data_IF_394879075533
#
_entry.id   IF_394879075533
#
_cell.length_a   1.000
_cell.length_b   1.000
_cell.length_c   1.000
_cell.angle_alpha   90.00
_cell.angle_beta   90.00
_cell.angle_gamma   90.00
#
_symmetry.space_group_name_H-M   'P 1'
#
loop_
_entity.id
_entity.type
_entity.pdbx_description
1 polymer ?
#
# COMPACT_ATOMS: atom_id res chain seq x y z
N UNK A 1 14.17 -0.05 -4.62
CA UNK A 1 13.46 0.09 -3.18
C UNK A 1 13.28 1.02 -2.80
N UNK A 2 12.53 1.49 -1.98
CA UNK A 2 12.82 2.75 -1.05
C UNK A 2 13.63 2.54 0.11
N UNK A 3 14.03 3.31 1.04
CA UNK A 3 14.65 3.25 2.11
C UNK A 3 13.59 3.26 3.06
N UNK A 4 13.47 2.34 4.26
CA UNK A 4 12.12 2.19 4.84
C UNK A 4 12.27 3.25 6.20
N UNK A 5 13.37 3.82 6.56
CA UNK A 5 13.60 4.69 7.17
C UNK A 5 13.30 6.40 7.11
N UNK A 6 13.69 6.61 5.29
CA UNK A 6 13.29 7.94 4.15
C UNK A 6 11.59 7.65 4.15
N UNK A 7 11.50 6.50 4.02
CA UNK A 7 9.70 6.14 3.47
C UNK A 7 8.83 6.62 4.92
N UNK A 8 9.10 6.13 6.07
CA UNK A 8 8.44 6.69 7.13
C UNK A 8 8.55 7.97 7.80
N UNK A 9 10.12 8.39 7.53
CA UNK A 9 9.99 10.22 7.36
C UNK A 9 8.72 10.69 6.47
N UNK A 10 8.81 10.38 5.29
CA UNK A 10 8.24 10.68 4.35
C UNK A 10 6.57 10.70 4.95
N UNK A 11 5.96 9.29 5.01
CA UNK A 11 4.78 9.09 5.76
C UNK A 11 4.11 10.64 7.30
N UNK A 12 5.19 10.54 7.99
CA UNK A 12 5.40 11.34 8.81
C UNK A 12 5.28 12.67 8.19
N UNK A 13 5.97 13.06 7.26
CA UNK A 13 5.58 14.69 6.33
C UNK A 13 4.23 14.70 6.18
N UNK A 14 4.22 13.49 5.06
CA UNK A 14 2.17 13.49 4.84
C UNK A 14 1.66 13.53 5.54
N UNK A 15 1.45 13.28 7.30
CA UNK A 15 0.45 13.21 8.16
C UNK A 15 -0.60 12.20 8.31
N UNK A 16 0.65 11.10 8.08
CA UNK A 16 -0.09 9.66 8.11
C UNK A 16 0.12 9.38 9.66
N UNK A 17 -1.10 8.91 10.54
CA UNK A 17 -1.41 8.59 11.67
C UNK A 17 -0.86 6.95 12.02
N UNK A 18 -1.26 6.70 11.11
CA UNK A 18 -1.49 4.93 10.93
C UNK A 18 -0.63 3.74 9.79
N UNK A 19 -0.22 3.12 10.05
CA UNK A 19 0.09 2.20 8.76
C UNK A 19 -0.82 0.56 9.66
N UNK A 20 -1.78 0.44 8.92
CA UNK A 20 -2.24 -1.02 8.86
C UNK A 20 -2.08 -1.76 7.85
N UNK A 21 -1.09 -2.77 8.73
CA UNK A 21 -0.21 -3.74 8.11
C UNK A 21 -0.34 -5.05 7.87
N UNK A 22 -0.39 -6.18 7.52
CA UNK A 22 -0.27 -7.62 7.46
C UNK A 22 1.68 -7.31 7.12
N UNK A 23 2.59 -8.12 7.97
CA UNK A 23 3.76 -7.61 7.64
C UNK A 23 4.49 -8.90 6.45
N UNK A 24 4.86 -8.52 5.76
CA UNK A 24 4.98 -9.30 3.80
C UNK A 24 6.99 -9.39 3.63
N UNK A 25 7.23 -10.49 3.02
CA UNK A 25 8.31 -10.42 2.65
C UNK A 25 8.64 -9.32 1.59
N UNK A 26 8.00 -8.39 0.76
CA UNK A 26 8.37 -7.40 -0.44
C UNK A 26 8.79 -6.22 0.55
N UNK A 27 7.57 -5.74 1.35
CA UNK A 27 8.38 -4.52 2.66
C UNK A 27 8.79 -5.05 3.71
N UNK A 28 8.94 -5.82 4.21
CA UNK A 28 9.24 -6.42 5.01
C UNK A 28 10.37 -5.70 6.10
N UNK A 29 11.17 -4.93 4.70
CA UNK A 29 12.78 -3.97 5.72
C UNK A 29 12.35 -2.47 5.99
N UNK A 30 10.96 -2.27 5.61
CA UNK A 30 10.15 -1.25 6.72
C UNK A 30 9.82 -1.37 8.00
N UNK A 31 9.66 -2.64 8.21
CA UNK A 31 9.27 -3.06 9.86
C UNK A 31 10.04 -1.98 10.79
N UNK A 32 10.73 -2.43 10.92
CA UNK A 32 11.81 -1.65 11.98
C UNK A 32 11.84 -0.30 11.89
N UNK A 33 11.48 0.38 10.94
CA UNK A 33 11.48 1.72 10.84
C UNK A 33 10.50 2.11 11.25
N UNK A 34 9.13 1.50 10.90
CA UNK A 34 7.95 1.76 11.12
C UNK A 34 7.91 1.50 12.80
N UNK A 35 7.92 0.26 13.37
CA UNK A 35 8.15 -0.59 14.75
C UNK A 35 8.96 1.11 15.73
N UNK A 36 9.69 1.53 14.98
CA UNK A 36 10.69 2.55 15.97
C UNK A 36 9.95 3.73 15.94
N UNK A 37 8.94 4.08 14.82
CA UNK A 37 8.51 5.41 14.71
C UNK A 37 7.43 5.86 16.01
N UNK A 38 7.84 7.16 16.65
CA UNK A 38 6.92 7.55 18.00
C UNK A 38 5.65 8.64 17.19
N UNK A 39 5.59 8.75 15.74
CA UNK A 39 4.70 9.69 15.20
C UNK A 39 3.46 8.50 15.02
N UNK A 40 3.64 7.41 14.22
CA UNK A 40 3.30 6.52 13.46
C UNK A 40 2.80 5.38 13.81
N UNK A 41 1.31 5.05 14.47
CA UNK A 41 1.17 4.29 14.72
C UNK A 41 1.26 2.65 13.99
N UNK A 42 1.68 1.31 13.97
CA UNK A 42 2.04 0.51 13.36
C UNK A 42 1.15 -0.74 14.35
N UNK A 43 -0.38 -0.89 13.32
CA UNK A 43 -1.47 -2.06 13.71
C UNK A 43 -0.83 -3.30 12.69
N UNK A 44 -0.65 -4.42 13.23
CA UNK A 44 -0.29 -5.75 12.60
C UNK A 44 -1.69 -6.11 12.42
N UNK A 45 -1.79 -7.06 11.48
CA UNK A 45 -3.27 -7.81 11.51
C UNK A 45 -2.50 -9.04 11.20
N UNK A 46 -3.27 -9.90 11.10
CA UNK A 46 -3.44 -11.29 10.64
C UNK A 46 -3.97 -11.93 9.17
N UNK A 47 -4.88 -10.80 8.57
CA UNK A 47 -5.69 -11.28 7.51
C UNK A 47 -5.46 -9.66 7.20
N UNK A 48 -5.58 -9.59 5.43
CA UNK A 48 -5.64 -8.26 4.74
C UNK A 48 -6.55 -7.36 4.75
N UNK A 49 -7.78 -8.15 4.41
CA UNK A 49 -9.00 -7.97 4.71
C UNK A 49 -9.20 -7.02 5.50
N UNK A 50 -9.07 -7.53 6.95
CA UNK A 50 -8.58 -6.76 8.13
C UNK A 50 -8.48 -5.87 8.41
N UNK A 51 -6.88 -5.29 7.60
CA UNK A 51 -6.36 -3.87 7.34
C UNK A 51 -7.44 -2.55 6.53
N UNK A 52 -8.32 -3.08 5.63
CA UNK A 52 -9.32 -2.15 5.34
C UNK A 52 -10.23 -2.30 5.99
N UNK A 53 -10.79 -2.58 7.04
CA UNK A 53 -11.94 -2.11 7.97
C UNK A 53 -11.65 -1.44 9.21
N UNK A 54 -10.18 -1.59 9.62
CA UNK A 54 -9.17 -1.11 10.36
C UNK A 54 -8.77 -0.12 9.83
N UNK A 55 -8.25 0.45 8.99
CA UNK A 55 -8.31 2.01 8.33
C UNK A 55 -9.99 2.37 7.93
N UNK A 56 -10.57 2.09 7.59
CA UNK A 56 -11.78 2.43 7.77
C UNK A 56 -12.35 3.28 8.90
N UNK A 57 -12.24 2.38 10.01
CA UNK A 57 -12.37 3.02 11.22
C UNK A 57 -11.87 3.72 11.22
N UNK A 58 -10.93 4.04 11.24
CA UNK A 58 -9.51 4.74 11.74
C UNK A 58 -9.55 5.93 11.18
N UNK A 59 -9.91 6.40 9.66
CA UNK A 59 -10.37 7.29 9.10
C UNK A 59 -11.81 7.85 9.08
N UNK A 60 -12.44 7.34 9.48
CA UNK A 60 -13.91 7.96 9.80
C UNK A 60 -13.76 8.59 11.68
N UNK A 61 -13.00 8.21 12.20
CA UNK A 61 -12.36 8.58 13.43
C UNK A 61 -11.50 9.78 13.30
N UNK A 62 -11.26 9.98 12.35
CA UNK A 62 -10.56 11.53 11.94
C UNK A 62 -9.17 11.13 11.57
N UNK A 63 -8.54 10.08 11.88
CA UNK A 63 -6.86 9.86 11.41
C UNK A 63 -7.00 9.19 9.78
N UNK A 64 -5.55 9.43 9.85
CA UNK A 64 -5.23 8.84 8.50
C UNK A 64 -4.18 7.97 8.34
N UNK A 65 -4.96 6.93 8.05
CA UNK A 65 -4.18 6.07 7.87
C UNK A 65 -4.28 5.66 6.64
N UNK A 66 -3.19 4.54 6.57
CA UNK A 66 -2.33 3.79 5.23
C UNK A 66 -2.78 2.56 5.41
N UNK A 67 -3.09 1.80 4.46
CA UNK A 67 -3.02 -0.04 4.47
C UNK A 67 -1.49 -0.28 3.43
N UNK A 68 -0.75 -1.40 4.58
CA UNK A 68 0.75 -1.53 3.31
C UNK A 68 0.15 -3.45 3.37
N UNK A 69 0.15 -4.00 2.00
CA UNK A 69 0.01 -5.58 1.71
C UNK A 69 1.25 -5.68 0.68
N UNK A 70 0.92 -7.16 0.38
CA UNK A 70 1.39 -7.52 -0.70
C UNK A 70 0.50 -7.42 -1.72
N UNK A 71 0.90 -7.97 -3.13
CA UNK A 71 -0.36 -8.27 -4.11
C UNK A 71 -0.95 -9.33 -4.39
N UNK A 72 -0.81 -10.42 -3.25
CA UNK A 72 -1.55 -11.59 -2.83
C UNK A 72 -2.70 -11.38 -1.42
N UNK A 73 -2.17 -10.51 -0.28
CA UNK A 73 -3.03 -9.80 0.22
C UNK A 73 -4.14 -9.25 -0.20
N UNK A 74 -3.70 -7.84 -1.23
CA UNK A 74 -4.29 -7.38 -2.26
C UNK A 74 -5.62 -8.33 -2.75
N UNK A 75 -5.46 -9.21 -3.24
CA UNK A 75 -6.36 -10.18 -4.18
C UNK A 75 -6.80 -11.08 -2.60
N UNK A 76 -6.66 -11.47 -1.30
CA UNK A 76 -7.47 -11.64 0.03
C UNK A 76 -8.21 -10.81 0.00
N UNK A 77 -7.89 -9.33 0.44
CA UNK A 77 -8.45 -8.07 1.03
C UNK A 77 -9.85 -7.98 0.00
N UNK A 78 -10.00 -8.54 -0.96
CA UNK A 78 -10.98 -7.84 -2.21
C UNK A 78 -12.21 -7.95 -1.96
N UNK A 79 -13.07 -8.07 -1.25
CA UNK A 79 -14.08 -7.89 -0.86
C UNK A 79 -14.66 -6.88 0.13
N UNK A 80 -13.32 -6.80 1.09
CA UNK A 80 -13.15 -6.15 2.06
C UNK A 80 -12.95 -4.79 1.42
N UNK A 81 -11.88 -4.65 0.53
CA UNK A 81 -11.49 -3.56 -0.03
C UNK A 81 -12.66 -2.87 -1.03
N UNK A 82 -13.60 -3.68 -1.49
CA UNK A 82 -14.80 -3.26 -2.35
C UNK A 82 -15.87 -2.35 -1.74
N UNK A 83 -16.18 -3.13 -0.19
CA UNK A 83 -16.87 -2.33 0.54
C UNK A 83 -16.42 -1.00 1.23
N UNK A 84 -14.96 -0.82 1.69
CA UNK A 84 -14.49 0.07 2.21
C UNK A 84 -14.26 1.20 0.95
N UNK A 85 -13.76 0.85 -0.62
CA UNK A 85 -13.54 2.00 -1.19
C UNK A 85 -14.58 2.15 -2.24
N UNK A 86 -15.60 1.05 -2.80
CA UNK A 86 -16.79 1.28 -3.23
C UNK A 86 -18.14 1.65 -2.50
N UNK A 87 -18.42 0.94 -1.96
CA UNK A 87 -19.36 1.16 -1.45
C UNK A 87 -19.19 1.98 0.16
N UNK A 88 -18.23 2.27 0.68
CA UNK A 88 -18.05 3.41 1.77
C UNK A 88 -17.70 4.67 1.02
N UNK A 89 -17.19 4.76 -0.59
CA UNK A 89 -16.60 5.89 -0.68
C UNK A 89 -15.47 6.58 0.09
N UNK A 90 -14.43 5.82 1.25
CA UNK A 90 -13.28 6.19 1.25
C UNK A 90 -11.92 5.98 0.80
N UNK A 91 -11.23 7.12 0.95
CA UNK A 91 -10.17 7.40 -0.17
C UNK A 91 -9.00 6.85 1.27
N UNK A 92 -9.01 5.66 1.03
CA UNK A 92 -7.98 4.96 1.55
C UNK A 92 -6.96 4.72 0.78
N UNK A 93 -5.56 5.32 1.16
CA UNK A 93 -4.32 4.95 0.00
C UNK A 93 -3.79 3.58 0.88
N UNK A 94 -3.58 3.15 -0.27
CA UNK A 94 -2.89 1.18 -0.05
C UNK A 94 -1.15 1.67 -0.45
N UNK A 95 -0.53 1.18 0.04
CA UNK A 95 1.02 0.22 -0.84
C UNK A 95 0.81 -1.16 -0.64
N UNK A 96 1.15 -0.99 -1.73
CA UNK A 96 0.74 -2.67 -2.30
C UNK A 96 2.30 -3.32 -2.66
N UNK A 97 3.25 -4.14 -2.19
CA UNK A 97 4.43 -4.85 -2.67
C UNK A 97 3.91 -5.63 -3.68
N UNK A 98 4.86 -4.77 -5.21
CA UNK A 98 4.62 -5.22 -6.37
C UNK A 98 5.26 -6.94 -6.72
N UNK A 99 5.21 -8.40 -5.49
CA UNK A 99 6.11 -9.08 -5.80
C UNK A 99 6.17 -9.68 -6.84
N UNK A 100 7.06 -10.32 -7.77
CA UNK A 100 7.55 -11.09 -9.06
C UNK A 100 7.09 -9.93 -10.19
N UNK A 101 7.55 -8.74 -9.62
CA UNK A 101 7.74 -7.57 -11.15
C UNK A 101 8.48 -7.91 -12.09
N UNK A 102 10.06 -7.87 -11.31
CA UNK A 102 10.82 -7.97 -11.61
C UNK A 102 11.61 -9.36 -12.04
N UNK A 103 11.27 -10.56 -12.18
CA UNK A 103 10.84 -11.73 -12.75
C UNK A 103 10.23 -11.81 -13.83
N UNK A 104 9.02 -10.96 -14.02
CA UNK A 104 8.16 -11.24 -14.57
C UNK A 104 8.72 -10.84 -16.28
N UNK A 105 9.59 -9.95 -15.97
CA UNK A 105 10.50 -9.11 -16.90
C UNK A 105 11.12 -9.41 -17.21
N UNK A 106 12.06 -10.30 -16.71
CA UNK A 106 12.85 -11.57 -16.61
C UNK A 106 11.96 -12.98 -17.33
N UNK A 107 11.20 -13.11 -17.36
CA UNK A 107 10.20 -14.25 -18.27
C UNK A 107 10.33 -15.04 -17.31
N UNK A 108 10.47 -15.04 -16.20
CA UNK A 108 9.88 -16.12 -15.09
C UNK A 108 8.50 -15.97 -15.04
N UNK A 109 7.57 -16.91 -14.74
CA UNK A 109 6.07 -16.93 -14.54
C UNK A 109 5.94 -16.73 -13.16
N UNK A 110 5.10 -15.69 -12.67
CA UNK A 110 4.48 -15.77 -11.25
C UNK A 110 3.43 -15.06 -11.49
N UNK A 111 2.54 -15.77 -11.17
CA UNK A 111 0.84 -15.89 -11.17
C UNK A 111 0.36 -14.43 -9.94
N UNK A 112 1.30 -14.76 -9.06
CA UNK A 112 1.18 -13.49 -7.85
C UNK A 112 1.08 -11.70 -9.03
N UNK A 113 2.42 -11.69 -9.84
CA UNK A 113 2.68 -10.69 -10.38
C UNK A 113 1.72 -10.11 -11.57
N UNK A 114 1.43 -11.44 -12.49
CA UNK A 114 0.39 -11.91 -13.40
C UNK A 114 -0.90 -10.92 -13.39
N UNK A 115 -1.39 -11.06 -11.78
CA UNK A 115 -2.75 -10.50 -12.34
C UNK A 115 -3.04 -9.30 -11.29
N UNK A 116 -1.93 -9.04 -11.13
CA UNK A 116 -1.97 -7.63 -10.00
C UNK A 116 -2.89 -6.66 -10.67
N UNK A 117 -2.00 -5.67 -11.63
CA UNK A 117 -2.29 -4.52 -12.47
C UNK A 117 -3.87 -4.80 -13.64
N UNK A 118 -3.83 -6.04 -13.99
CA UNK A 118 -5.40 -6.36 -14.48
C UNK A 118 -6.78 -6.74 -13.19
N UNK A 119 -6.14 -6.97 -11.74
CA UNK A 119 -6.93 -6.97 -11.18
C UNK A 119 -7.31 -5.63 -10.43
N UNK A 120 -6.75 -4.89 -9.97
CA UNK A 120 -6.42 -3.09 -10.12
C UNK A 120 -7.07 -2.36 -11.17
N UNK A 121 -6.87 -2.62 -12.40
CA UNK A 121 -7.65 -2.06 -13.39
C UNK A 121 -9.23 -2.14 -13.33
N UNK A 122 -9.40 -3.77 -13.00
CA UNK A 122 -10.73 -4.43 -13.05
C UNK A 122 -11.59 -3.42 -11.84
N UNK A 123 -11.21 -3.01 -10.76
CA UNK A 123 -11.90 -2.48 -9.62
C UNK A 123 -11.50 -1.04 -9.64
N UNK A 124 -11.48 -0.25 -10.95
CA UNK A 124 -11.39 0.75 -11.07
C UNK A 124 -10.42 1.89 -10.29
N UNK A 125 -9.45 1.00 -9.54
CA UNK A 125 -8.39 1.71 -8.58
C UNK A 125 -7.33 2.98 -9.40
N UNK A 126 -8.16 3.76 -9.26
CA UNK A 126 -6.30 4.70 -8.98
C UNK A 126 -5.10 4.24 -8.54
N UNK A 127 -4.32 4.10 -9.42
CA UNK A 127 -2.99 3.72 -9.44
C UNK A 127 -1.60 4.34 -9.90
N UNK A 128 -0.43 3.92 -9.39
CA UNK A 128 1.08 3.88 -9.89
C UNK A 128 1.62 3.29 -9.74
N UNK A 129 2.65 2.43 -10.63
CA UNK A 129 3.33 2.00 -10.38
C UNK A 129 4.90 2.18 -10.19
N UNK A 130 5.23 1.84 -9.31
CA UNK A 130 6.89 2.64 -8.08
C UNK A 130 8.04 1.10 -8.93
N UNK A 131 9.27 1.82 -9.52
CA UNK A 131 10.05 0.67 -10.16
C UNK A 131 11.31 1.26 -9.29
N UNK A 132 12.55 0.82 -9.36
CA UNK A 132 13.94 0.73 -8.69
C UNK A 132 14.60 2.37 -9.13
N UNK A 133 13.55 3.10 -10.35
CA UNK A 133 14.12 4.19 -11.14
C UNK A 133 12.84 5.16 -10.45
N UNK A 134 11.89 5.04 -9.65
CA UNK A 134 10.57 5.89 -8.92
C UNK A 134 11.64 6.50 -7.86
N UNK A 135 11.67 7.75 -7.46
CA UNK A 135 11.60 9.03 -6.39
C UNK A 135 10.91 9.27 -5.82
N UNK A 136 11.76 8.58 -4.02
CA UNK A 136 10.31 8.92 -3.06
C UNK A 136 9.39 9.77 -3.30
N UNK A 137 9.83 11.25 -3.74
CA UNK A 137 8.96 12.25 -4.18
C UNK A 137 7.83 12.25 -5.06
N UNK A 138 7.94 11.13 -5.93
CA UNK A 138 6.93 10.80 -6.65
C UNK A 138 6.13 10.23 -5.61
N UNK A 139 6.37 9.36 -4.69
CA UNK A 139 5.35 8.67 -3.94
C UNK A 139 4.79 9.34 -3.20
N UNK A 140 5.13 10.52 -2.80
CA UNK A 140 4.45 12.26 -2.01
C UNK A 140 3.38 12.76 -2.89
N UNK A 141 3.62 12.93 -3.94
CA UNK A 141 2.98 13.79 -5.11
C UNK A 141 2.03 12.79 -5.03
N UNK A 142 1.71 11.72 -5.58
CA UNK A 142 0.77 10.63 -5.86
C UNK A 142 -0.36 10.42 -4.88
N UNK A 143 0.45 10.64 -3.48
CA UNK A 143 -0.40 10.59 -2.48
C UNK A 143 -1.31 11.99 -2.16
N UNK A 144 -0.73 12.87 -2.32
CA UNK A 144 -1.35 14.08 -2.09
C UNK A 144 -2.36 14.35 -2.96
N UNK A 145 -1.99 13.78 -4.03
CA UNK A 145 -2.99 14.53 -5.73
C UNK A 145 -4.59 13.23 -4.66
N UNK A 146 -4.50 12.23 -4.94
CA UNK A 146 -5.10 11.33 -4.74
C UNK A 146 -5.96 11.68 -3.29
N UNK A 147 -5.30 12.11 -2.04
CA UNK A 147 -5.81 12.47 -0.99
C UNK A 147 -7.02 13.95 -1.50
N UNK A 148 -6.17 14.66 -1.63
CA UNK A 148 -6.99 15.94 -2.10
C UNK A 148 -8.36 15.66 -3.22
N UNK A 149 -8.46 14.99 -3.94
CA UNK A 149 -9.38 14.54 -5.05
C UNK A 149 -10.28 13.64 -3.70
N UNK A 150 -10.34 13.21 -2.66
CA UNK A 150 -10.81 12.45 -2.16
C UNK A 150 -11.15 10.85 -2.28
N UNK A 151 -9.80 10.42 -3.17
CA UNK A 151 -9.68 9.24 -3.86
C UNK A 151 -8.94 8.13 -2.94
N UNK A 152 -9.71 6.71 -2.94
CA UNK A 152 -8.27 5.94 -2.83
C UNK A 152 -7.87 5.28 -4.12
N UNK A 153 -6.40 4.85 -3.16
CA UNK A 153 -5.36 4.78 -4.35
C UNK A 153 -4.31 3.85 -4.34
N UNK A 154 -3.71 2.82 -4.93
CA UNK A 154 -2.38 1.92 -4.57
C UNK A 154 -1.47 2.35 -5.49
N UNK A 155 -0.14 2.76 -4.53
CA UNK A 155 1.04 2.79 -4.80
C UNK A 155 1.53 1.64 -4.77
N UNK A 156 1.62 0.88 -6.49
CA UNK A 156 2.54 -0.20 -6.29
C UNK A 156 3.85 -0.35 -6.36
N UNK A 157 4.48 -0.86 -5.99
CA UNK A 157 6.15 -0.71 -5.86
C UNK A 157 6.32 -2.13 -5.99
N UNK A 158 7.05 -2.23 -7.25
CA UNK A 158 7.98 -3.33 -7.50
C UNK A 158 9.23 -3.18 -6.76
N UNK A 159 9.57 -4.35 -5.55
CA UNK A 159 10.66 -5.16 -5.33
C UNK A 159 11.47 -5.74 -6.19
N UNK A 160 12.82 -5.44 -5.80
CA UNK A 160 13.68 -6.30 -6.46
C UNK A 160 14.42 -6.99 -5.64
N UNK A 161 13.94 -8.07 -4.87
CA UNK A 161 14.88 -8.82 -4.74
C UNK A 161 15.64 -9.86 -5.27
N UNK A 162 16.94 -9.29 -5.35
CA UNK A 162 18.19 -10.07 -5.91
C UNK A 162 18.09 -11.96 -5.35
#
# INVERSE_FOLDING_TARGET
>A
MFDGTETVKLLDELGVTHVVWLPDSELGTWHTALAASKKIRLIRVCREGEAFGIAAGLHLGGARPIVVIQCTGFYEAGDALRNVVHDLGLPIFMIVGYRGYYGGIAGRKDTAATFLEPIVAAWNLTHKLFTKESKLNELASFYRETQEQGRAAAALIAETRT
#
